data_IF_328119427229
#
_entry.id   IF_328119427229
#
_cell.length_a   1.000
_cell.length_b   1.000
_cell.length_c   1.000
_cell.angle_alpha   90.00
_cell.angle_beta   90.00
_cell.angle_gamma   90.00
#
_symmetry.space_group_name_H-M   'P 1'
#
loop_
_entity.id
_entity.type
_entity.pdbx_description
1 polymer ?
#
# COMPACT_ATOMS: atom_id res chain seq x y z
N UNK A 1 -37.64 -7.33 -7.10
CA UNK A 1 -36.67 -7.26 -6.67
C UNK A 1 -35.28 -6.38 -6.36
N UNK A 2 -35.00 -5.16 -6.03
CA UNK A 2 -34.15 -4.56 -6.07
C UNK A 2 -32.84 -4.98 -6.04
N UNK A 3 -31.72 -4.56 -7.36
CA UNK A 3 -30.24 -5.55 -6.91
C UNK A 3 -29.39 -4.50 -7.03
N UNK A 4 -28.30 -5.00 -6.14
CA UNK A 4 -27.14 -4.38 -5.32
C UNK A 4 -25.81 -5.10 -5.88
N UNK A 5 -24.74 -4.44 -6.67
CA UNK A 5 -23.20 -5.01 -6.51
C UNK A 5 -22.63 -5.04 -5.33
N UNK A 6 -22.03 -6.02 -4.94
CA UNK A 6 -20.89 -5.76 -3.80
C UNK A 6 -19.60 -6.21 -4.50
N UNK A 7 -18.71 -5.40 -4.42
CA UNK A 7 -17.30 -5.40 -4.83
C UNK A 7 -16.15 -4.91 -3.78
N UNK A 8 -15.68 -6.27 -3.36
CA UNK A 8 -15.28 -6.63 -2.40
C UNK A 8 -14.01 -7.37 -2.46
N UNK A 9 -12.95 -7.91 -2.47
CA UNK A 9 -11.78 -8.78 -2.60
C UNK A 9 -11.83 -9.66 -1.81
N UNK A 10 -11.76 -8.91 -0.14
CA UNK A 10 -12.12 -10.42 1.01
C UNK A 10 -13.03 -11.17 0.86
N UNK A 11 -12.73 -12.53 0.70
CA UNK A 11 -13.99 -13.45 0.63
C UNK A 11 -15.07 -13.41 1.96
N UNK A 12 -14.19 -13.12 2.70
CA UNK A 12 -15.10 -13.23 3.60
C UNK A 12 -16.23 -12.31 4.39
N UNK A 13 -15.44 -10.82 4.16
CA UNK A 13 -15.88 -9.38 4.05
C UNK A 13 -17.13 -9.52 3.17
N UNK A 14 -17.10 -10.19 1.40
CA UNK A 14 -17.88 -10.05 0.84
C UNK A 14 -19.06 -11.13 0.77
N UNK A 15 -18.64 -12.30 1.81
CA UNK A 15 -19.95 -13.29 2.39
C UNK A 15 -20.35 -12.61 3.35
N UNK A 16 -20.57 -11.72 4.21
CA UNK A 16 -20.42 -11.74 5.22
C UNK A 16 -21.73 -10.37 4.60
N UNK A 17 -21.28 -9.56 3.92
CA UNK A 17 -22.33 -8.54 3.16
C UNK A 17 -23.50 -9.28 2.47
N UNK A 18 -23.05 -10.32 1.82
CA UNK A 18 -24.34 -10.78 0.77
C UNK A 18 -25.06 -11.39 1.68
N UNK A 19 -24.85 -11.91 2.90
CA UNK A 19 -25.59 -12.92 4.06
C UNK A 19 -26.82 -11.30 4.67
N UNK A 20 -25.90 -10.64 5.05
CA UNK A 20 -26.79 -9.64 5.40
C UNK A 20 -28.05 -8.88 4.23
N UNK A 21 -27.29 -8.34 3.37
CA UNK A 21 -28.39 -8.02 1.82
C UNK A 21 -29.31 -9.02 1.75
N UNK A 22 -28.92 -10.20 1.26
CA UNK A 22 -30.12 -10.97 1.32
C UNK A 22 -31.14 -11.35 2.10
N UNK A 23 -31.06 -11.18 3.09
CA UNK A 23 -31.94 -11.27 4.31
C UNK A 23 -32.67 -10.25 4.32
N UNK A 24 -32.25 -9.01 3.87
CA UNK A 24 -33.16 -7.71 3.79
C UNK A 24 -33.66 -7.63 2.14
N UNK A 25 -33.81 -8.69 1.44
CA UNK A 25 -34.21 -9.03 0.41
C UNK A 25 -33.77 -8.66 -0.95
N UNK A 26 -32.11 -8.03 -0.73
CA UNK A 26 -31.84 -7.79 -2.16
C UNK A 26 -31.19 -9.13 -3.10
N UNK A 27 -31.65 -8.47 -4.15
CA UNK A 27 -30.17 -9.15 -5.47
C UNK A 27 -29.31 -8.90 -5.28
N UNK A 28 -27.98 -9.65 -4.49
CA UNK A 28 -26.81 -9.55 -4.75
C UNK A 28 -26.09 -10.09 -5.59
N UNK A 29 -25.55 -8.99 -6.69
CA UNK A 29 -24.63 -9.76 -7.92
C UNK A 29 -22.79 -9.53 -6.88
N UNK A 30 -22.13 -9.81 -6.77
CA UNK A 30 -20.71 -10.11 -6.48
C UNK A 30 -19.46 -9.58 -7.14
N UNK A 31 -18.79 -8.99 -6.83
CA UNK A 31 -17.48 -8.95 -7.56
C UNK A 31 -16.34 -8.87 -6.50
N UNK A 32 -14.30 -9.30 -6.62
CA UNK A 32 -13.56 -9.33 -6.48
C UNK A 32 -12.87 -8.23 -6.58
N UNK A 33 -12.94 -7.59 -7.72
CA UNK A 33 -11.51 -6.47 -8.48
C UNK A 33 -13.27 -5.53 -9.08
N UNK A 34 -12.64 -4.05 -9.17
CA UNK A 34 -13.00 -2.67 -9.18
C UNK A 34 -13.92 -2.75 -10.90
N UNK A 35 -12.96 -3.76 -11.89
CA UNK A 35 -12.89 -3.65 -13.34
C UNK A 35 -14.10 -5.08 -13.24
N UNK A 36 -14.43 -6.20 -12.75
CA UNK A 36 -15.83 -6.72 -12.55
C UNK A 36 -16.92 -6.61 -12.14
N UNK A 37 -16.62 -5.60 -11.21
CA UNK A 37 -17.50 -4.56 -10.76
C UNK A 37 -18.33 -3.76 -11.51
N UNK A 38 -17.51 -2.59 -11.85
CA UNK A 38 -18.10 -2.07 -13.15
C UNK A 38 -18.81 -2.61 -14.17
N UNK A 39 -18.27 -3.27 -14.68
CA UNK A 39 -18.91 -4.29 -15.82
C UNK A 39 -20.24 -4.84 -15.32
N UNK A 40 -20.41 -5.24 -14.05
CA UNK A 40 -21.70 -5.94 -13.46
C UNK A 40 -22.92 -4.86 -13.40
N UNK A 41 -22.29 -3.79 -12.58
CA UNK A 41 -22.89 -2.49 -12.84
C UNK A 41 -23.50 -1.83 -14.21
N UNK A 42 -22.70 -1.56 -15.04
CA UNK A 42 -23.32 -1.30 -16.51
C UNK A 42 -24.21 -2.24 -17.10
N UNK A 43 -23.96 -3.53 -17.04
CA UNK A 43 -24.85 -4.92 -17.62
C UNK A 43 -26.10 -4.76 -16.62
N UNK A 44 -26.25 -4.63 -15.32
CA UNK A 44 -27.27 -5.06 -14.72
C UNK A 44 -28.44 -3.75 -13.91
N UNK A 45 -27.46 -2.93 -14.23
CA UNK A 45 -28.24 -1.45 -13.59
C UNK A 45 -28.85 -1.29 -12.27
N UNK A 46 -27.93 -1.91 -11.37
CA UNK A 46 -28.70 -1.95 -9.91
C UNK A 46 -28.68 -0.64 -8.90
N UNK A 47 -30.08 -0.95 -8.28
CA UNK A 47 -30.25 0.10 -7.50
C UNK A 47 -28.82 0.82 -6.44
N UNK A 48 -28.62 0.15 -6.70
CA UNK A 48 -26.88 0.35 -5.17
C UNK A 48 -25.54 -0.38 -5.71
N UNK A 49 -24.53 0.30 -5.35
CA UNK A 49 -23.10 -0.33 -5.44
C UNK A 49 -22.90 -0.17 -4.07
N UNK A 50 -22.14 -1.17 -3.69
CA UNK A 50 -21.35 -1.52 -2.33
C UNK A 50 -19.82 -1.47 -2.87
N UNK A 51 -18.82 -1.09 -2.91
CA UNK A 51 -17.84 -1.13 -3.50
C UNK A 51 -16.36 -0.61 -2.35
N UNK A 52 -15.34 -1.75 -1.80
CA UNK A 52 -14.70 -1.19 -0.79
C UNK A 52 -13.41 0.01 -1.82
N UNK A 53 -12.97 0.30 -1.08
CA UNK A 53 -12.10 1.47 -1.33
C UNK A 53 -10.35 0.88 -2.04
N UNK A 54 -9.89 -0.26 -1.03
CA UNK A 54 -8.82 -0.71 -1.81
C UNK A 54 -9.16 -1.95 -2.28
N UNK A 55 -9.55 -1.99 -3.28
CA UNK A 55 -9.66 -3.20 -4.46
C UNK A 55 -8.58 -3.45 -5.44
N UNK A 56 -8.31 -4.50 -6.15
CA UNK A 56 -7.81 -4.30 -7.36
C UNK A 56 -8.21 -4.12 -8.37
N UNK A 57 -7.11 -3.77 -9.53
CA UNK A 57 -7.77 -3.31 -11.19
C UNK A 57 -7.93 -1.83 -10.71
N UNK A 58 -9.23 -1.65 -9.98
CA UNK A 58 -9.64 0.03 -10.21
C UNK A 58 -10.04 -0.45 -8.43
N UNK A 59 -9.35 0.64 -8.27
CA UNK A 59 -10.02 0.99 -6.66
C UNK A 59 -11.44 1.85 -6.36
N UNK A 60 -11.74 1.82 -5.54
CA UNK A 60 -13.36 2.48 -4.91
C UNK A 60 -13.35 3.65 -5.92
N UNK A 61 -12.39 4.84 -5.93
CA UNK A 61 -12.33 6.24 -6.00
C UNK A 61 -12.75 6.35 -7.56
N UNK A 62 -11.96 4.99 -8.56
CA UNK A 62 -11.94 4.96 -9.90
C UNK A 62 -13.50 4.36 -10.17
N UNK A 63 -13.82 3.58 -9.60
CA UNK A 63 -15.31 3.01 -9.82
C UNK A 63 -16.37 3.81 -9.49
N UNK A 64 -16.23 4.76 -8.41
CA UNK A 64 -17.01 5.65 -8.15
C UNK A 64 -16.89 6.89 -9.06
N UNK A 65 -15.85 7.37 -9.88
CA UNK A 65 -15.88 8.37 -11.08
C UNK A 65 -16.37 7.80 -12.42
N UNK A 66 -16.05 6.73 -12.54
CA UNK A 66 -16.30 5.62 -13.73
C UNK A 66 -18.22 5.74 -13.63
N UNK A 67 -18.32 5.78 -12.44
CA UNK A 67 -20.05 5.47 -12.71
C UNK A 67 -20.68 6.45 -12.81
N UNK A 68 -20.35 7.45 -12.59
CA UNK A 68 -20.75 9.40 -12.23
C UNK A 68 -20.13 9.05 -13.91
N UNK A 69 -19.36 9.19 -14.23
CA UNK A 69 -19.76 9.48 -15.71
C UNK A 69 -20.46 8.95 -16.89
N UNK A 70 -21.23 8.24 -16.51
CA UNK A 70 -22.03 7.80 -17.20
C UNK A 70 -23.42 8.15 -16.78
N UNK A 71 -24.17 8.79 -17.91
CA UNK A 71 -25.29 9.30 -17.51
C UNK A 71 -26.43 8.35 -16.97
N UNK A 72 -26.60 7.37 -17.49
CA UNK A 72 -27.45 6.26 -17.01
C UNK A 72 -27.82 5.31 -15.70
N UNK A 73 -26.61 5.87 -14.96
CA UNK A 73 -26.22 5.44 -13.56
C UNK A 73 -26.34 6.63 -12.84
N UNK A 74 -26.57 7.73 -13.08
CA UNK A 74 -26.82 8.78 -12.36
C UNK A 74 -27.81 8.29 -11.36
N UNK A 75 -28.57 7.50 -11.61
CA UNK A 75 -29.50 6.87 -10.08
C UNK A 75 -29.16 6.13 -9.32
N UNK A 76 -28.32 5.55 -9.73
CA UNK A 76 -27.64 4.14 -8.63
C UNK A 76 -27.04 4.85 -6.92
N UNK A 77 -27.30 4.94 -6.36
CA UNK A 77 -26.56 4.79 -5.20
C UNK A 77 -25.13 4.28 -4.89
N UNK A 78 -23.88 5.20 -4.98
CA UNK A 78 -23.16 4.13 -4.80
C UNK A 78 -22.44 4.61 -3.24
N UNK A 79 -22.09 3.44 -2.46
CA UNK A 79 -21.67 3.62 -0.83
C UNK A 79 -20.00 2.70 -0.86
N UNK A 80 -19.34 3.64 -0.37
CA UNK A 80 -17.61 2.86 -0.17
C UNK A 80 -17.70 2.50 0.82
N UNK A 81 -16.97 1.67 1.30
CA UNK A 81 -16.56 0.71 2.40
C UNK A 81 -15.43 0.74 2.48
N UNK A 82 -14.47 1.02 3.48
CA UNK A 82 -13.06 0.76 3.92
C UNK A 82 -12.89 0.03 4.78
N UNK A 83 -11.39 0.02 5.22
CA UNK A 83 -10.96 -0.54 6.80
C UNK A 83 -10.49 0.79 7.14
N UNK A 84 -10.17 1.69 6.07
CA UNK A 84 -9.36 3.27 6.41
C UNK A 84 -10.30 3.88 7.28
N UNK A 85 -9.61 4.67 8.55
CA UNK A 85 -10.23 5.81 9.31
C UNK A 85 -9.94 6.91 8.81
N UNK A 86 -9.23 7.43 8.00
CA UNK A 86 -8.64 8.64 7.66
C UNK A 86 -9.53 9.56 6.88
N UNK A 87 -9.85 10.72 7.76
CA UNK A 87 -11.07 11.27 7.17
C UNK A 87 -10.76 12.21 5.72
N UNK A 88 -10.02 12.20 5.53
CA UNK A 88 -9.56 12.65 3.70
C UNK A 88 -9.96 11.58 2.46
N UNK A 89 -10.19 10.43 3.26
CA UNK A 89 -10.46 9.41 2.61
C UNK A 89 -12.17 9.08 2.27
N UNK A 90 -12.62 9.80 2.87
CA UNK A 90 -14.24 9.95 2.99
C UNK A 90 -14.34 11.30 2.24
N UNK A 91 -13.89 12.65 2.47
CA UNK A 91 -13.68 13.77 1.41
C UNK A 91 -13.75 13.27 -0.11
N UNK A 92 -12.39 12.29 -0.31
CA UNK A 92 -12.06 11.71 -1.64
C UNK A 92 -13.17 11.25 -2.04
N UNK A 93 -13.58 10.02 -1.61
CA UNK A 93 -14.95 9.59 -1.77
C UNK A 93 -15.97 9.93 -2.24
N UNK A 94 -16.47 11.22 -1.87
CA UNK A 94 -17.44 11.98 -1.95
C UNK A 94 -17.41 12.96 -2.98
N UNK A 95 -15.73 13.29 -3.31
CA UNK A 95 -15.74 14.08 -4.38
C UNK A 95 -16.00 13.05 -5.35
N UNK A 96 -15.15 11.93 -5.07
CA UNK A 96 -15.36 11.11 -6.49
C UNK A 96 -16.52 10.68 -7.44
N UNK A 97 -17.39 10.70 -6.31
CA UNK A 97 -18.92 10.61 -6.58
C UNK A 97 -19.89 10.31 -5.88
N UNK A 98 -19.31 8.87 -4.31
CA UNK A 98 -19.73 8.22 -3.75
C UNK A 98 -21.34 8.94 -3.01
N UNK A 99 -21.85 8.37 -2.22
CA UNK A 99 -23.43 8.74 -1.78
C UNK A 99 -22.67 8.93 -0.37
N UNK A 100 -22.32 7.76 -0.39
CA UNK A 100 -22.45 7.66 1.22
C UNK A 100 -20.65 6.53 1.61
N UNK A 101 -20.86 6.90 3.01
CA UNK A 101 -18.98 6.24 3.21
C UNK A 101 -18.89 5.27 4.16
N UNK A 102 -18.83 4.23 4.65
CA UNK A 102 -18.90 3.33 5.96
C UNK A 102 -17.21 2.77 6.18
N UNK A 103 -17.13 2.85 7.17
CA UNK A 103 -15.95 2.02 7.95
C UNK A 103 -15.93 1.01 8.29
N UNK A 104 -15.35 -0.10 7.80
CA UNK A 104 -15.35 -1.43 8.28
C UNK A 104 -14.91 -1.77 9.81
N UNK A 105 -15.92 -2.07 10.43
CA UNK A 105 -16.81 -3.53 10.03
C UNK A 105 -18.15 -3.14 10.00
N UNK A 106 -18.51 -3.45 8.46
CA UNK A 106 -20.07 -2.50 8.38
C UNK A 106 -21.15 -3.69 8.88
N UNK A 107 -21.52 -3.23 9.57
CA UNK A 107 -22.84 -3.45 10.26
C UNK A 107 -24.57 -3.23 9.98
N UNK A 108 -25.20 -4.62 10.18
CA UNK A 108 -26.22 -4.45 9.08
C UNK A 108 -27.26 -3.22 9.34
N UNK A 109 -27.35 -2.79 10.69
CA UNK A 109 -27.81 -1.15 11.21
C UNK A 109 -27.44 0.05 10.39
N UNK A 110 -26.05 -0.24 9.70
CA UNK A 110 -25.45 0.52 8.67
C UNK A 110 -25.62 0.99 7.48
N UNK A 111 -25.96 -0.59 7.44
CA UNK A 111 -26.36 -0.95 5.85
C UNK A 111 -28.51 -0.31 5.81
N UNK A 112 -28.92 -0.78 6.21
CA UNK A 112 -30.20 -0.25 6.49
C UNK A 112 -29.76 1.07 6.40
N UNK A 113 -29.24 1.76 7.22
CA UNK A 113 -29.19 3.69 7.19
C UNK A 113 -28.96 4.03 5.88
N UNK A 114 -27.98 3.20 5.05
CA UNK A 114 -27.57 4.49 3.71
C UNK A 114 -28.10 3.59 2.87
N UNK A 115 -28.60 2.40 3.08
CA UNK A 115 -29.28 1.78 1.80
C UNK A 115 -31.24 2.27 1.59
N UNK A 116 -31.60 2.31 0.67
CA UNK A 116 -32.74 2.82 -0.17
C UNK A 116 -33.73 1.33 0.28
N UNK A 117 -34.38 1.87 1.23
CA UNK A 117 -35.80 0.88 1.75
C UNK A 117 -36.18 0.11 0.58
N UNK A 118 -36.04 -1.60 0.50
CA UNK A 118 -36.72 -2.33 0.21
C UNK A 118 -38.16 -2.77 0.12
N UNK A 119 -39.00 -2.75 0.17
CA UNK A 119 -40.11 -2.93 0.41
C UNK A 119 -40.50 -4.19 -0.24
N UNK A 120 -40.41 -5.04 1.40
CA UNK A 120 -40.34 -6.18 1.39
C UNK A 120 -41.40 -7.16 0.39
N UNK A 121 -40.83 -8.08 -0.42
CA UNK A 121 -41.72 -8.77 -0.71
C UNK A 121 -41.88 -10.41 -0.09
N UNK A 122 -42.80 -10.74 -0.13
CA UNK A 122 -43.02 -12.15 1.00
C UNK A 122 -41.89 -13.09 0.48
N UNK A 123 -41.18 -13.38 1.52
CA UNK A 123 -40.24 -14.60 1.35
C UNK A 123 -40.57 -15.33 0.60
N UNK A 124 -39.89 -16.20 -0.66
CA UNK A 124 -39.74 -17.90 -0.89
C UNK A 124 -39.64 -18.36 0.01
N UNK A 125 -40.50 -19.76 0.81
CA UNK A 125 -39.58 -20.52 2.19
C UNK A 125 -38.84 -21.31 0.83
N UNK A 126 -37.70 -21.34 1.62
CA UNK A 126 -36.08 -21.68 0.70
C UNK A 126 -35.50 -22.04 2.18
N UNK A 127 -35.43 -23.31 2.21
CA UNK A 127 -34.77 -24.03 3.52
C UNK A 127 -33.36 -23.14 3.46
N UNK A 128 -33.37 -22.89 5.44
CA UNK A 128 -31.81 -21.94 5.79
C UNK A 128 -30.95 -23.14 5.69
N UNK A 129 -30.23 -22.93 4.80
CA UNK A 129 -28.48 -23.62 4.90
C UNK A 129 -28.06 -23.33 6.47
N UNK A 130 -27.60 -24.05 7.30
CA UNK A 130 -26.70 -24.29 8.37
C UNK A 130 -25.58 -23.51 7.87
N UNK A 131 -25.24 -22.38 8.95
CA UNK A 131 -23.66 -21.21 8.78
C UNK A 131 -22.45 -22.78 9.19
N UNK A 132 -21.61 -22.60 7.84
CA UNK A 132 -20.36 -23.10 7.75
C UNK A 132 -19.83 -23.35 9.27
N UNK A 133 -19.74 -24.44 10.26
CA UNK A 133 -19.26 -24.26 11.50
C UNK A 133 -17.83 -24.07 11.37
N UNK A 134 -17.00 -23.15 12.35
CA UNK A 134 -15.96 -22.83 12.24
C UNK A 134 -14.80 -23.58 11.77
N UNK A 135 -14.88 -25.23 11.30
CA UNK A 135 -13.77 -26.18 11.12
C UNK A 135 -13.93 -26.64 9.87
N UNK A 136 -14.58 -25.64 8.94
CA UNK A 136 -14.36 -25.23 7.15
C UNK A 136 -13.26 -24.47 7.42
N UNK A 137 -12.20 -24.72 7.88
CA UNK A 137 -11.22 -24.14 7.66
C UNK A 137 -10.88 -24.72 6.17
N UNK A 138 -11.12 -23.52 4.97
CA UNK A 138 -10.60 -23.37 3.78
C UNK A 138 -9.23 -23.91 4.40
N UNK A 139 -8.32 -24.41 4.07
CA UNK A 139 -6.52 -25.08 3.74
C UNK A 139 -6.69 -23.92 2.59
N UNK A 140 -5.78 -22.72 3.08
CA UNK A 140 -5.26 -21.95 2.04
C UNK A 140 -4.31 -22.48 1.96
N UNK A 141 -4.62 -23.60 0.95
CA UNK A 141 -3.48 -24.02 0.46
C UNK A 141 -2.36 -22.59 0.00
N UNK A 142 -1.25 -22.86 0.09
CA UNK A 142 -0.01 -22.05 -0.22
C UNK A 142 0.21 -22.32 -1.81
N UNK A 143 -0.54 -22.62 -2.72
CA UNK A 143 -0.83 -22.54 -3.96
C UNK A 143 -0.96 -21.38 -4.88
N UNK A 144 -0.30 -20.53 -4.04
CA UNK A 144 -0.46 -18.74 -4.30
C UNK A 144 1.26 -18.85 -5.02
N UNK A 145 2.04 -19.23 -4.24
CA UNK A 145 3.51 -18.83 -4.84
C UNK A 145 3.29 -19.29 -5.79
N UNK A 146 4.08 -18.54 -6.77
CA UNK A 146 4.36 -18.35 -7.96
C UNK A 146 5.62 -19.12 -8.24
N UNK A 147 5.35 -20.25 -8.82
CA UNK A 147 6.63 -21.49 -9.21
C UNK A 147 7.48 -20.73 -9.93
N UNK A 148 8.35 -19.28 -9.89
CA UNK A 148 9.51 -18.97 -10.14
C UNK A 148 9.98 -19.68 -10.93
N UNK A 149 10.19 -20.46 -11.72
CA UNK A 149 11.30 -20.90 -12.16
C UNK A 149 12.16 -19.91 -12.40
N UNK A 150 13.17 -19.77 -11.80
CA UNK A 150 13.83 -18.66 -12.05
C UNK A 150 15.15 -19.41 -12.76
N UNK A 151 16.01 -18.85 -13.50
CA UNK A 151 17.18 -19.35 -14.29
C UNK A 151 18.19 -19.77 -13.26
N UNK A 152 19.29 -20.86 -13.65
CA UNK A 152 19.88 -21.80 -12.49
C UNK A 152 20.66 -20.62 -12.98
N UNK A 153 20.83 -19.42 -12.12
CA UNK A 153 22.25 -18.58 -12.30
C UNK A 153 22.31 -18.07 -10.85
N UNK A 154 22.95 -18.91 -9.65
CA UNK A 154 23.31 -18.81 -8.56
C UNK A 154 24.36 -17.82 -8.09
N UNK A 155 24.66 -16.98 -9.27
CA UNK A 155 25.30 -15.94 -8.81
C UNK A 155 24.76 -14.63 -8.84
N UNK A 156 23.62 -14.23 -9.31
CA UNK A 156 22.75 -13.39 -8.85
C UNK A 156 22.38 -12.85 -7.64
N UNK A 157 23.24 -12.02 -6.86
CA UNK A 157 23.54 -10.90 -5.52
C UNK A 157 22.10 -10.09 -5.99
N UNK A 158 21.42 -9.98 -5.13
CA UNK A 158 20.52 -8.55 -4.56
C UNK A 158 20.73 -8.06 -3.44
N UNK A 159 21.29 -6.46 -4.32
CA UNK A 159 21.23 -5.37 -3.14
C UNK A 159 20.41 -4.48 -2.60
N UNK A 160 20.70 -4.09 -2.06
CA UNK A 160 19.76 -2.75 -1.60
C UNK A 160 20.65 -1.90 -0.56
N UNK A 161 20.02 -0.77 -1.28
CA UNK A 161 20.68 0.72 -1.13
C UNK A 161 20.02 1.84 -0.98
N UNK A 162 20.06 2.87 -0.08
CA UNK A 162 19.14 3.77 0.52
C UNK A 162 19.99 4.94 0.10
N UNK A 163 19.09 5.85 -0.41
CA UNK A 163 19.78 6.93 -1.20
C UNK A 163 18.78 8.28 -0.26
N UNK A 164 17.44 7.90 0.08
CA UNK A 164 16.32 9.04 1.25
C UNK A 164 15.85 8.34 2.09
N UNK A 165 15.77 8.51 3.38
CA UNK A 165 15.61 7.95 4.59
C UNK A 165 14.18 8.48 5.26
N UNK A 166 14.05 10.13 4.84
CA UNK A 166 13.12 10.81 5.74
C UNK A 166 12.00 10.42 5.15
N UNK A 167 11.15 10.48 6.01
CA UNK A 167 9.49 11.40 5.80
C UNK A 167 9.03 12.21 5.91
N UNK A 168 7.76 12.42 4.94
CA UNK A 168 7.69 14.01 5.16
C UNK A 168 7.84 15.24 4.42
N UNK A 169 9.09 15.41 4.85
CA UNK A 169 10.04 16.17 4.25
C UNK A 169 11.70 16.05 4.40
N UNK A 170 12.49 16.68 3.58
CA UNK A 170 14.07 16.86 3.40
C UNK A 170 14.69 17.77 4.59
N UNK A 171 15.15 16.91 5.38
CA UNK A 171 16.19 17.55 6.74
C UNK A 171 17.34 17.44 6.60
N UNK A 172 17.94 18.29 5.72
CA UNK A 172 19.80 18.16 5.62
C UNK A 172 20.21 18.89 6.40
N UNK A 173 21.00 18.80 7.34
CA UNK A 173 21.26 19.57 8.49
C UNK A 173 22.70 19.07 9.53
N UNK A 174 23.73 19.81 10.00
CA UNK A 174 24.86 19.08 11.08
C UNK A 174 24.02 17.78 11.85
N UNK A 175 22.82 17.96 12.11
CA UNK A 175 22.23 16.93 13.17
C UNK A 175 22.08 15.03 12.69
N UNK A 176 21.58 15.13 11.24
CA UNK A 176 21.40 14.58 10.66
C UNK A 176 22.12 13.98 9.30
N UNK A 177 23.39 14.36 9.67
CA UNK A 177 24.73 13.82 9.09
C UNK A 177 24.55 12.42 8.69
N UNK A 178 24.49 11.87 9.69
CA UNK A 178 24.88 10.11 10.00
C UNK A 178 23.58 8.82 9.73
N UNK A 179 23.05 9.41 9.97
CA UNK A 179 21.01 9.13 9.01
C UNK A 179 20.86 9.44 7.67
N UNK A 180 20.99 10.67 7.54
CA UNK A 180 20.63 11.05 6.27
C UNK A 180 19.78 12.25 6.31
N UNK A 181 19.19 13.05 5.27
CA UNK A 181 17.99 14.12 4.95
C UNK A 181 17.28 13.83 4.51
N UNK A 182 17.67 13.05 3.17
CA UNK A 182 16.80 13.13 1.97
C UNK A 182 15.34 11.92 2.04
N UNK A 183 14.42 12.44 1.23
CA UNK A 183 13.07 11.66 1.64
C UNK A 183 13.32 10.36 0.72
N UNK A 184 12.75 9.81 0.78
CA UNK A 184 12.38 8.15 0.36
C UNK A 184 12.69 7.58 -1.19
N UNK A 185 13.65 6.98 -0.91
CA UNK A 185 14.39 6.52 -2.52
C UNK A 185 15.27 5.69 -2.01
N UNK A 186 14.79 4.78 -2.41
CA UNK A 186 15.62 2.75 -2.05
C UNK A 186 15.77 2.17 -3.75
N UNK A 187 17.23 2.13 -3.70
CA UNK A 187 17.62 1.54 -4.85
C UNK A 187 17.64 -0.07 -4.67
N UNK A 188 17.00 -0.85 -5.65
CA UNK A 188 17.11 -2.68 -5.23
C UNK A 188 17.38 -3.12 -6.68
N UNK A 189 18.47 -3.79 -6.47
CA UNK A 189 19.55 -4.54 -7.86
C UNK A 189 18.84 -5.94 -7.82
N UNK A 190 18.97 -6.73 -8.80
CA UNK A 190 19.14 -8.12 -9.28
C UNK A 190 19.79 -8.25 -10.83
N UNK A 191 20.77 -8.44 -10.86
CA UNK A 191 21.23 -8.77 -11.81
C UNK A 191 21.50 -8.16 -13.18
N UNK A 192 20.97 -7.56 -13.93
CA UNK A 192 20.89 -6.35 -14.55
C UNK A 192 19.79 -5.76 -14.07
N UNK A 193 18.96 -5.75 -13.32
CA UNK A 193 17.70 -5.28 -12.87
C UNK A 193 18.00 -4.10 -11.90
N UNK A 194 18.00 -3.16 -12.26
CA UNK A 194 17.62 -1.63 -11.37
C UNK A 194 15.83 -1.19 -10.97
N UNK A 195 15.38 -1.56 -9.71
CA UNK A 195 14.45 -1.08 -9.60
C UNK A 195 14.96 -0.16 -8.66
N UNK A 196 13.79 0.84 -8.52
CA UNK A 196 14.05 2.15 -7.27
C UNK A 196 12.61 1.84 -6.83
N UNK A 197 12.78 1.78 -5.67
CA UNK A 197 11.26 2.65 -4.63
C UNK A 197 11.53 3.68 -3.93
N UNK A 198 10.31 4.31 -4.73
CA UNK A 198 9.88 5.98 -4.75
C UNK A 198 11.07 6.98 -5.04
N UNK A 199 10.43 8.19 -5.54
CA UNK A 199 11.22 9.15 -6.17
C UNK A 199 11.14 10.66 -5.20
N UNK A 200 11.37 9.91 -3.94
CA UNK A 200 12.07 11.36 -2.96
C UNK A 200 13.37 11.89 -3.44
N UNK A 201 13.69 13.16 -2.41
CA UNK A 201 14.76 13.75 -2.90
C UNK A 201 15.59 13.14 -3.26
N UNK A 202 16.06 11.56 -2.22
CA UNK A 202 17.11 11.07 -2.64
C UNK A 202 17.67 10.70 -4.26
N UNK A 203 17.23 10.34 -4.71
CA UNK A 203 17.02 9.60 -6.07
C UNK A 203 17.61 11.12 -6.87
N UNK A 204 17.66 12.25 -6.65
CA UNK A 204 18.68 12.89 -7.38
C UNK A 204 20.22 12.77 -6.77
N UNK A 205 20.64 12.27 -5.80
CA UNK A 205 21.72 11.42 -5.87
C UNK A 205 22.14 10.00 -6.35
N UNK A 206 20.68 9.46 -5.94
CA UNK A 206 21.19 8.09 -6.93
C UNK A 206 21.41 8.21 -8.83
N UNK A 207 20.57 9.37 -9.38
CA UNK A 207 20.58 9.53 -10.55
C UNK A 207 22.24 10.09 -10.34
N UNK A 208 22.62 11.00 -10.53
CA UNK A 208 24.18 11.34 -10.03
C UNK A 208 25.32 10.25 -10.09
N UNK A 209 24.80 8.96 -9.39
CA UNK A 209 25.37 7.78 -9.61
C UNK A 209 25.61 7.31 -10.55
N UNK A 210 24.22 6.84 -10.95
CA UNK A 210 23.90 6.14 -12.36
C UNK A 210 23.79 6.65 -13.45
N UNK A 211 24.47 7.67 -13.68
CA UNK A 211 24.86 8.60 -14.86
C UNK A 211 26.52 8.58 -14.37
N UNK A 212 27.12 8.43 -14.06
CA UNK A 212 28.21 7.80 -13.68
C UNK A 212 28.71 6.62 -14.14
N UNK A 213 27.84 5.25 -13.15
CA UNK A 213 28.41 4.07 -13.94
C UNK A 213 27.55 3.50 -15.05
N UNK A 214 27.01 4.55 -15.56
CA UNK A 214 26.38 3.81 -17.52
C UNK A 214 27.08 4.89 -18.39
N UNK A 215 28.01 5.44 -17.72
CA UNK A 215 28.01 6.72 -18.95
C UNK A 215 28.73 6.03 -20.51
N UNK A 216 28.34 6.46 -21.44
CA UNK A 216 28.27 6.00 -22.65
C UNK A 216 27.59 4.30 -23.34
N UNK A 217 27.13 4.56 -22.26
CA UNK A 217 25.47 3.33 -22.22
C UNK A 217 24.43 3.44 -21.84
N UNK A 218 23.17 2.93 -22.53
CA UNK A 218 22.07 3.19 -22.26
C UNK A 218 21.43 2.43 -20.89
N UNK A 219 21.05 3.64 -19.95
CA UNK A 219 20.08 3.04 -19.03
C UNK A 219 19.11 2.35 -19.16
N UNK A 220 18.59 1.31 -18.28
CA UNK A 220 16.85 1.10 -18.53
C UNK A 220 16.71 0.31 -16.88
N UNK A 221 15.61 1.36 -16.17
CA UNK A 221 15.59 0.97 -14.94
C UNK A 221 13.91 1.33 -14.64
N UNK A 222 13.54 0.76 -13.80
CA UNK A 222 12.16 0.81 -13.31
C UNK A 222 12.16 1.14 -12.12
N UNK A 223 11.03 2.12 -12.33
CA UNK A 223 10.51 2.98 -11.15
C UNK A 223 9.60 2.39 -10.39
N UNK A 224 9.32 2.14 -8.92
CA UNK A 224 8.54 1.29 -7.97
C UNK A 224 7.80 2.55 -7.26
N UNK A 225 6.77 3.44 -8.22
CA UNK A 225 5.49 4.16 -6.78
C UNK A 225 4.86 3.91 -5.81
N UNK A 226 5.33 4.01 -4.10
CA UNK A 226 4.25 3.58 -3.19
C UNK A 226 3.30 4.24 -3.01
N UNK A 227 2.92 5.44 -3.99
CA UNK A 227 2.11 6.68 -3.38
C UNK A 227 2.81 7.73 -4.08
N UNK A 228 1.22 8.78 -3.97
CA UNK A 228 1.81 10.43 -4.53
C UNK A 228 1.95 11.17 -3.53
N UNK A 229 2.21 11.14 -2.40
CA UNK A 229 2.47 11.80 -1.30
C UNK A 229 3.65 12.64 -1.82
N UNK A 230 4.30 13.66 -1.22
CA UNK A 230 5.13 14.66 -2.06
C UNK A 230 6.49 14.62 -1.65
N UNK A 231 6.81 13.49 -0.64
CA UNK A 231 8.19 12.84 -0.20
C UNK A 231 8.18 11.79 -1.20
N UNK A 232 7.61 11.25 -1.48
CA UNK A 232 7.82 10.00 -2.45
C UNK A 232 7.79 9.87 -3.50
N UNK A 233 7.67 11.73 -4.11
CA UNK A 233 7.99 11.83 -5.70
C UNK A 233 8.48 13.23 -6.13
N UNK A 234 8.74 14.03 -5.20
CA UNK A 234 9.34 15.20 -5.24
C UNK A 234 10.54 15.97 -5.94
N UNK A 235 11.51 14.32 -5.89
CA UNK A 235 12.82 14.26 -6.45
C UNK A 235 12.81 13.99 -7.97
N UNK A 236 11.85 13.19 -8.44
CA UNK A 236 11.69 12.77 -9.57
C UNK A 236 12.24 14.22 -10.20
N UNK A 237 11.52 15.44 -10.72
CA UNK A 237 11.84 15.96 -11.88
C UNK A 237 13.53 16.67 -11.83
N UNK A 238 14.14 16.12 -10.61
CA UNK A 238 15.84 16.31 -10.55
C UNK A 238 16.26 14.93 -11.07
N UNK A 239 15.65 13.72 -11.13
CA UNK A 239 16.73 13.00 -12.16
C UNK A 239 17.05 12.77 -13.01
N UNK A 240 18.41 13.25 -13.13
CA UNK A 240 19.19 13.28 -14.23
C UNK A 240 18.99 11.80 -15.55
N UNK A 241 18.69 10.96 -15.07
CA UNK A 241 18.56 9.65 -15.97
C UNK A 241 17.45 10.32 -16.88
N UNK A 242 16.74 10.57 -16.72
CA UNK A 242 15.10 10.93 -17.21
C UNK A 242 15.54 12.03 -18.86
N UNK A 243 16.24 13.11 -18.50
CA UNK A 243 16.66 14.08 -19.69
C UNK A 243 18.08 13.44 -20.53
N UNK A 244 18.54 12.09 -20.56
CA UNK A 244 19.07 11.70 -21.69
C UNK A 244 18.06 10.49 -22.97
N UNK A 245 18.19 10.90 -23.53
CA UNK A 245 17.61 10.65 -24.92
C UNK A 245 17.68 8.79 -25.12
N UNK A 246 18.90 8.21 -24.72
CA UNK A 246 18.66 7.07 -24.56
C UNK A 246 18.22 6.34 -23.49
N UNK A 247 18.45 6.51 -22.50
CA UNK A 247 17.52 5.96 -21.74
C UNK A 247 16.37 5.87 -21.66
N UNK A 248 15.69 4.50 -20.91
CA UNK A 248 14.63 3.74 -20.86
C UNK A 248 14.40 3.57 -19.82
N UNK A 249 13.24 4.66 -18.88
CA UNK A 249 12.65 4.73 -17.33
C UNK A 249 11.19 3.53 -17.67
N UNK A 250 10.17 2.86 -16.84
CA UNK A 250 9.26 2.20 -16.94
C UNK A 250 8.90 2.91 -15.13
N UNK A 251 7.58 3.82 -15.17
CA UNK A 251 7.55 4.31 -13.59
C UNK A 251 6.09 3.37 -13.04
N UNK A 252 5.71 2.51 -12.33
CA UNK A 252 5.03 2.08 -12.17
C UNK A 252 4.25 2.37 -10.80
N UNK A 253 3.00 2.76 -10.82
CA UNK A 253 2.26 3.02 -9.05
C UNK A 253 0.83 2.14 -9.71
N UNK A 254 -0.09 2.25 -8.22
CA UNK A 254 -1.62 2.93 -8.32
C UNK A 254 -2.26 3.78 -8.62
N UNK A 255 -3.16 3.86 -9.48
CA UNK A 255 -4.11 5.04 -9.29
C UNK A 255 -4.05 5.91 -8.47
N UNK A 256 -3.50 7.42 -8.02
CA UNK A 256 -4.33 8.12 -6.88
C UNK A 256 -5.83 8.08 -7.06
N UNK A 257 -6.38 9.01 -5.81
CA UNK A 257 -7.86 9.69 -6.02
C UNK A 257 -8.01 10.32 -6.61
N UNK A 258 -7.43 11.34 -7.11
CA UNK A 258 -7.44 12.69 -7.88
C UNK A 258 -7.14 12.62 -9.16
N UNK A 259 -6.24 11.25 -9.37
CA UNK A 259 -5.73 10.81 -11.37
C UNK A 259 -4.63 10.13 -11.33
N UNK A 260 -4.22 9.62 -12.38
CA UNK A 260 -2.96 8.76 -12.50
C UNK A 260 -1.75 9.28 -11.71
N UNK A 261 -1.34 8.21 -12.00
CA UNK A 261 0.05 8.26 -11.51
C UNK A 261 0.74 9.59 -12.42
N UNK A 262 1.07 9.55 -13.61
CA UNK A 262 1.40 10.05 -14.65
C UNK A 262 0.63 11.47 -14.53
N UNK A 263 -0.56 11.85 -14.17
CA UNK A 263 -0.84 13.25 -13.47
C UNK A 263 -0.26 13.95 -12.21
N UNK A 264 -0.07 12.88 -11.43
CA UNK A 264 0.82 13.91 -10.22
C UNK A 264 1.58 13.67 -10.15
N UNK A 265 2.57 13.14 -11.20
CA UNK A 265 4.06 13.52 -11.86
C UNK A 265 4.15 14.53 -12.50
N UNK A 266 3.61 15.47 -13.56
CA UNK A 266 3.33 16.12 -14.26
C UNK A 266 2.62 17.07 -13.74
N UNK A 267 2.09 17.57 -12.83
CA UNK A 267 1.51 18.58 -12.06
C UNK A 267 2.47 18.92 -11.55
N UNK A 268 3.24 18.60 -10.85
CA UNK A 268 4.64 18.96 -9.64
C UNK A 268 5.63 19.40 -10.45
N UNK A 269 5.40 19.28 -12.04
CA UNK A 269 6.17 19.65 -13.09
C UNK A 269 5.60 20.58 -14.09
N UNK A 270 4.48 21.65 -13.75
CA UNK A 270 3.67 22.30 -14.20
C UNK A 270 4.80 24.12 -13.99
N UNK A 271 4.75 24.58 -15.19
CA UNK A 271 5.39 26.06 -14.96
C UNK A 271 5.47 27.13 -13.81
N UNK A 272 4.41 26.62 -13.22
CA UNK A 272 3.91 27.23 -11.85
C UNK A 272 5.07 27.18 -10.53
N UNK A 273 5.67 25.75 -10.92
CA UNK A 273 6.69 25.22 -9.68
C UNK A 273 7.69 24.48 -10.33
N UNK A 274 7.99 24.48 -11.62
CA UNK A 274 9.05 23.94 -12.45
C UNK A 274 9.04 24.15 -13.73
N UNK A 275 10.65 24.69 -14.10
CA UNK A 275 10.69 25.19 -15.30
C UNK A 275 11.06 24.53 -16.49
N UNK A 276 11.01 23.04 -16.77
CA UNK A 276 10.68 22.25 -17.48
C UNK A 276 9.61 21.23 -17.31
N UNK A 277 8.85 20.75 -18.56
CA UNK A 277 7.46 20.25 -17.95
C UNK A 277 8.07 18.92 -18.66
N UNK A 278 7.61 17.40 -18.19
CA UNK A 278 7.46 16.10 -18.07
C UNK A 278 7.78 15.93 -19.56
N UNK A 279 6.96 16.36 -20.59
CA UNK A 279 7.05 16.09 -21.92
C UNK A 279 8.67 16.71 -22.60
N UNK A 280 9.18 17.74 -22.19
CA UNK A 280 10.69 17.81 -22.48
C UNK A 280 11.71 16.96 -21.50
N UNK A 281 11.03 16.15 -20.56
CA UNK A 281 12.07 15.54 -20.52
C UNK A 281 12.76 14.35 -21.87
N UNK A 282 13.99 14.09 -22.20
CA UNK A 282 14.40 13.38 -23.29
C UNK A 282 14.21 11.92 -22.84
N UNK A 283 14.33 11.71 -21.92
CA UNK A 283 14.63 10.19 -21.75
C UNK A 283 12.65 9.18 -22.35
N UNK A 284 13.12 7.89 -22.70
CA UNK A 284 11.92 7.36 -22.72
C UNK A 284 11.13 7.29 -21.30
N UNK A 285 10.78 7.69 -21.37
CA UNK A 285 9.37 7.71 -20.03
C UNK A 285 8.80 6.96 -20.18
N UNK A 286 8.09 5.73 -19.57
CA UNK A 286 6.51 4.81 -19.86
C UNK A 286 6.21 4.87 -18.49
N UNK A 287 4.74 5.72 -18.38
CA UNK A 287 3.58 5.32 -17.08
C UNK A 287 3.18 4.12 -17.11
N UNK A 288 2.73 3.34 -16.21
CA UNK A 288 2.21 1.68 -16.47
C UNK A 288 1.08 2.20 -14.64
N UNK A 289 -0.39 2.15 -15.08
CA UNK A 289 -1.30 2.00 -13.82
C UNK A 289 -0.97 0.05 -13.47
N UNK A 290 -0.27 -0.02 -12.13
CA UNK A 290 -0.75 -1.42 -11.64
C UNK A 290 -2.29 -2.17 -11.90
N UNK A 291 -2.73 -2.56 -12.72
CA UNK A 291 -3.79 -3.19 -12.54
C UNK A 291 -4.01 -4.94 -11.66
N UNK A 292 -2.57 -5.69 -11.74
CA UNK A 292 -2.61 -6.78 -11.32
C UNK A 292 -1.89 -6.54 -9.87
N UNK A 293 -1.73 -6.85 -8.64
CA UNK A 293 -1.17 -6.82 -7.13
C UNK A 293 -0.02 -7.96 -7.39
N UNK A 294 0.19 -8.38 -8.37
CA UNK A 294 1.41 -9.78 -8.37
C UNK A 294 1.81 -9.17 -10.14
N UNK A 295 3.68 -9.32 -10.42
CA UNK A 295 3.89 -9.02 -11.51
C UNK A 295 4.78 -9.70 -11.43
N UNK A 296 5.96 -9.57 -12.81
CA UNK A 296 7.62 -9.25 -12.69
C UNK A 296 8.43 -8.54 -13.40
N UNK A 297 9.90 -8.72 -12.86
CA UNK A 297 10.51 -7.59 -13.66
C UNK A 297 11.65 -7.81 -13.91
N UNK A 298 12.22 -8.82 -14.98
CA UNK A 298 13.24 -9.69 -14.88
C UNK A 298 12.94 -10.32 -13.75
N UNK A 299 14.14 -11.18 -13.06
CA UNK A 299 13.96 -12.40 -12.56
C UNK A 299 13.34 -11.80 -10.93
N UNK A 300 12.97 -10.67 -11.10
CA UNK A 300 11.87 -10.25 -9.69
C UNK A 300 10.65 -10.87 -10.11
N UNK A 301 10.42 -11.30 -9.13
CA UNK A 301 8.75 -11.60 -9.04
C UNK A 301 8.65 -10.55 -7.89
N UNK A 302 7.60 -9.19 -7.93
CA UNK A 302 6.67 -8.46 -7.43
C UNK A 302 5.50 -8.41 -6.52
N UNK A 303 5.31 -8.27 -5.48
CA UNK A 303 3.79 -8.47 -5.16
C UNK A 303 3.54 -7.19 -4.64
N UNK A 304 2.33 -7.15 -4.02
CA UNK A 304 1.83 -5.98 -3.30
C UNK A 304 0.52 -5.80 -3.08
N UNK A 305 0.81 -5.02 -1.63
CA UNK A 305 -0.74 -5.20 -0.73
C UNK A 305 -0.97 -3.37 -0.88
N UNK A 306 -2.17 -3.25 -0.05
CA UNK A 306 -2.84 -1.94 0.44
C UNK A 306 -1.98 -1.87 1.51
N UNK A 307 -1.28 -0.63 1.85
CA UNK A 307 -0.89 -0.30 3.07
C UNK A 307 -2.17 0.43 4.12
N UNK A 308 -2.46 0.48 5.35
CA UNK A 308 -2.75 1.10 6.06
C UNK A 308 -2.43 2.82 5.92
N UNK A 309 -2.53 3.35 5.19
CA UNK A 309 -2.03 5.06 4.88
C UNK A 309 -3.53 5.92 4.19
N UNK A 310 -3.40 7.23 4.50
CA UNK A 310 -4.32 7.97 3.64
C UNK A 310 -4.36 7.88 2.17
N UNK A 311 -5.29 7.89 1.56
CA UNK A 311 -5.49 7.63 -0.01
C UNK A 311 -5.30 5.74 -0.50
N UNK A 312 -4.59 6.01 -1.60
CA UNK A 312 -3.55 4.67 -2.04
C UNK A 312 -2.41 4.48 -1.79
N UNK A 313 -1.73 3.72 -1.24
CA UNK A 313 -0.50 3.64 -0.50
C UNK A 313 -0.18 1.94 -1.20
N UNK A 314 1.12 1.69 -1.74
CA UNK A 314 1.06 0.01 -2.06
C UNK A 314 2.66 0.04 -0.74
N UNK A 315 2.18 -1.40 -0.42
CA UNK A 315 3.96 -1.98 0.05
C UNK A 315 4.25 -2.84 -0.82
N UNK A 316 5.50 -3.42 -1.34
CA UNK A 316 5.88 -3.68 -2.05
C UNK A 316 6.96 -5.34 -1.86
N UNK A 317 6.33 -6.24 -2.24
CA UNK A 317 7.09 -7.36 -1.52
C UNK A 317 8.13 -7.85 -3.23
N UNK A 318 9.52 -7.93 -3.18
CA UNK A 318 10.71 -8.45 -3.93
C UNK A 318 11.15 -9.73 -3.52
N UNK A 319 10.73 -10.58 -4.67
CA UNK A 319 11.48 -11.79 -3.92
C UNK A 319 12.16 -12.35 -4.99
N UNK A 320 13.73 -12.59 -5.21
CA UNK A 320 14.53 -12.79 -6.37
C UNK A 320 15.38 -14.17 -5.19
N UNK A 321 16.33 -14.83 -6.43
CA UNK A 321 17.22 -16.03 -6.12
C UNK A 321 17.83 -15.82 -5.00
N UNK A 322 18.17 -14.24 -4.66
CA UNK A 322 18.99 -14.31 -3.15
C UNK A 322 18.33 -14.11 -1.80
N UNK A 323 17.29 -13.91 -2.15
CA UNK A 323 16.29 -13.54 -1.04
C UNK A 323 14.87 -12.17 -0.99
N UNK A 324 14.23 -12.22 -0.03
CA UNK A 324 13.08 -11.69 -0.20
C UNK A 324 13.33 -10.20 0.60
N UNK A 325 12.51 -9.23 -0.01
CA UNK A 325 12.87 -7.49 0.65
C UNK A 325 11.71 -7.58 0.36
N UNK A 326 10.78 -6.41 1.43
CA UNK A 326 9.26 -5.98 1.42
C UNK A 326 10.17 -4.87 1.68
N UNK A 327 9.01 -3.73 1.20
CA UNK A 327 9.67 -2.32 1.33
C UNK A 327 7.78 -1.76 1.74
N UNK A 328 7.53 -1.37 2.84
CA UNK A 328 6.65 -1.04 2.87
C UNK A 328 7.07 0.64 4.01
N UNK A 329 6.68 1.13 3.16
CA UNK A 329 6.90 2.98 3.48
C UNK A 329 6.07 3.33 4.50
N UNK A 330 4.75 3.56 4.24
CA UNK A 330 4.32 3.98 5.13
C UNK A 330 3.00 3.09 5.62
N UNK A 331 2.65 3.48 6.69
CA UNK A 331 1.72 2.34 6.99
C UNK A 331 1.16 2.91 8.59
N UNK A 332 0.06 2.59 9.10
CA UNK A 332 -0.54 3.33 10.26
C UNK A 332 -1.10 1.69 10.86
N UNK A 333 -0.29 1.20 11.78
CA UNK A 333 -1.55 -0.74 12.20
C UNK A 333 -2.61 -0.25 12.92
N UNK A 334 -3.24 -1.06 12.23
CA UNK A 334 -4.61 -1.06 12.39
C UNK A 334 -5.06 -1.15 13.40
N UNK A 335 -4.67 -2.25 14.39
CA UNK A 335 -4.98 -2.65 15.85
C UNK A 335 -4.60 -0.99 17.06
N UNK A 336 -3.63 -0.82 16.51
CA UNK A 336 -2.89 0.45 17.65
C UNK A 336 -3.95 1.49 17.24
N UNK A 337 -4.35 1.77 16.08
CA UNK A 337 -5.06 2.74 15.42
C UNK A 337 -6.72 3.06 16.16
N UNK A 338 -7.74 1.76 16.36
CA UNK A 338 -8.55 1.13 16.39
C UNK A 338 -8.58 1.16 17.79
N UNK A 339 -7.59 0.75 19.23
CA UNK A 339 -7.43 1.14 20.22
C UNK A 339 -7.65 2.49 20.73
N UNK A 340 -6.75 2.95 20.32
CA UNK A 340 -6.62 4.59 20.70
C UNK A 340 -7.94 5.59 20.47
N UNK A 341 -8.50 4.78 19.00
CA UNK A 341 -9.51 5.75 18.66
C UNK A 341 -10.34 5.38 19.59
N UNK A 342 -11.09 3.83 19.99
CA UNK A 342 -11.61 3.52 21.46
C UNK A 342 -11.87 4.13 22.81
N UNK A 343 -10.69 4.21 23.06
CA UNK A 343 -10.23 4.99 24.54
C UNK A 343 -10.50 6.66 24.18
N UNK A 344 -10.18 7.02 23.33
CA UNK A 344 -10.53 8.54 23.14
C UNK A 344 -12.44 9.10 22.93
N UNK A 345 -12.65 7.73 22.30
CA UNK A 345 -14.25 7.87 22.37
C UNK A 345 -14.74 7.76 23.61
N UNK A 346 -14.25 6.97 24.24
CA UNK A 346 -15.18 6.16 25.35
C UNK A 346 -16.38 5.51 24.83
N UNK A 347 -15.90 4.39 23.68
CA UNK A 347 -16.48 3.49 23.11
C UNK A 347 -16.21 2.35 22.48
N UNK A 348 -16.51 1.09 23.73
CA UNK A 348 -15.84 -0.08 23.18
C UNK A 348 -16.35 -0.87 21.83
N UNK A 349 -15.60 -1.07 20.93
CA UNK A 349 -16.44 -1.84 19.73
C UNK A 349 -15.56 -3.24 19.40
N UNK A 350 -15.78 -3.91 19.89
CA UNK A 350 -14.87 -5.73 19.94
C UNK A 350 -15.30 -6.42 18.64
N UNK A 351 -16.00 -5.89 17.91
CA UNK A 351 -16.05 -6.13 16.12
C UNK A 351 -15.12 -5.47 15.41
N UNK A 352 -14.54 -4.02 15.57
CA UNK A 352 -13.55 -3.17 15.13
C UNK A 352 -12.17 -3.36 15.51
N UNK A 353 -11.98 -4.00 16.69
CA UNK A 353 -11.01 -4.69 17.20
C UNK A 353 -10.82 -5.67 16.39
N UNK A 354 -11.43 -7.11 16.61
CA UNK A 354 -11.50 -7.85 15.63
C UNK A 354 -11.01 -7.90 14.30
N UNK A 355 -11.75 -7.01 13.76
CA UNK A 355 -11.09 -6.54 11.88
C UNK A 355 -10.30 -5.88 12.11
N UNK A 356 -9.77 -5.05 13.07
CA UNK A 356 -8.48 -4.87 12.96
C UNK A 356 -7.04 -5.46 13.04
N UNK A 357 -7.28 -6.25 13.72
CA UNK A 357 -6.88 -7.42 14.27
C UNK A 357 -6.26 -8.28 13.12
N UNK A 358 -7.41 -8.68 12.33
CA UNK A 358 -7.00 -9.73 11.07
C UNK A 358 -6.49 -8.72 10.22
N UNK A 359 -6.85 -7.47 10.01
CA UNK A 359 -5.68 -6.70 8.74
C UNK A 359 -4.31 -6.50 9.23
N UNK A 360 -4.01 -6.51 10.30
CA UNK A 360 -3.00 -6.34 10.56
C UNK A 360 -2.06 -7.83 10.59
N UNK A 361 -2.91 -8.94 10.87
CA UNK A 361 -2.28 -10.40 10.48
C UNK A 361 -2.22 -10.55 9.08
N UNK A 362 -3.25 -10.20 7.97
CA UNK A 362 -3.08 -10.26 6.30
C UNK A 362 -1.65 -9.37 6.23
N UNK A 363 -1.39 -8.19 6.75
CA UNK A 363 -0.31 -7.43 6.57
C UNK A 363 1.39 -8.29 6.95
N UNK A 364 0.70 -9.22 8.12
CA UNK A 364 2.13 -10.15 8.94
C UNK A 364 2.15 -11.15 7.63
N UNK A 365 1.32 -11.98 7.10
CA UNK A 365 1.17 -12.28 6.00
C UNK A 365 1.61 -12.35 4.61
N UNK A 366 1.83 -11.05 4.18
CA UNK A 366 2.26 -10.61 3.36
C UNK A 366 3.49 -10.28 3.90
N UNK A 367 3.97 -9.90 4.76
CA UNK A 367 5.31 -9.47 5.06
C UNK A 367 6.16 -11.00 4.78
N UNK A 368 5.36 -11.59 5.75
CA UNK A 368 5.71 -13.25 5.91
C UNK A 368 7.56 -13.54 6.65
N UNK A 369 8.18 -14.28 6.54
CA UNK A 369 9.69 -14.40 6.63
C UNK A 369 10.39 -14.19 5.83
N UNK A 370 10.46 -12.85 5.49
CA UNK A 370 11.17 -11.36 4.56
C UNK A 370 12.71 -11.70 5.44
N UNK A 371 13.78 -11.57 4.49
CA UNK A 371 14.99 -11.47 4.85
C UNK A 371 15.08 -9.74 5.15
N UNK A 372 14.93 -8.93 4.42
CA UNK A 372 14.79 -7.24 4.92
C UNK A 372 13.34 -7.27 5.00
N UNK A 373 12.91 -6.42 5.98
CA UNK A 373 11.71 -5.68 6.18
C UNK A 373 12.47 -4.32 6.01
N UNK A 374 11.64 -3.22 5.38
CA UNK A 374 11.76 -1.78 5.01
C UNK A 374 10.51 -1.06 5.53
N UNK A 375 10.66 -0.40 6.68
CA UNK A 375 9.03 -0.36 7.06
C UNK A 375 9.18 1.10 8.30
N UNK A 376 8.04 1.87 7.67
CA UNK A 376 7.32 2.88 8.51
C UNK A 376 8.12 2.09 9.95
N UNK A 377 8.78 3.64 10.32
CA UNK A 377 8.87 3.76 12.05
C UNK A 377 8.91 5.13 12.67
N UNK A 378 8.26 5.55 12.02
CA UNK A 378 8.51 7.58 12.03
C UNK A 378 7.86 7.86 13.46
N UNK A 379 7.24 7.41 14.59
CA UNK A 379 7.39 7.93 15.36
C UNK A 379 7.59 6.99 16.96
N UNK A 380 7.61 7.65 17.98
CA UNK A 380 8.15 6.13 19.21
C UNK A 380 6.72 6.49 19.96
N UNK A 381 6.76 5.79 21.09
CA UNK A 381 5.23 5.68 22.14
C UNK A 381 4.70 6.80 22.84
N UNK A 382 5.94 7.74 23.03
CA UNK A 382 5.15 9.31 23.40
C UNK A 382 4.83 10.19 22.45
N UNK A 383 5.57 10.06 21.36
CA UNK A 383 4.48 10.87 20.14
C UNK A 383 4.01 10.93 19.17
N UNK A 384 3.48 9.60 19.03
CA UNK A 384 2.48 8.20 18.18
C UNK A 384 0.83 8.91 18.54
N UNK A 385 0.30 9.40 20.02
CA UNK A 385 -1.13 9.21 20.37
C UNK A 385 -1.25 10.95 20.13
N UNK A 386 0.02 11.94 20.20
CA UNK A 386 -0.49 13.25 19.35
C UNK A 386 -0.72 13.21 17.59
N UNK A 387 -0.39 11.94 16.95
CA UNK A 387 -0.28 11.38 15.56
C UNK A 387 -1.17 10.90 14.95
N UNK A 388 -2.35 10.03 15.99
CA UNK A 388 -3.22 8.80 15.46
C UNK A 388 -3.52 9.62 14.35
N UNK A 389 -4.21 8.53 13.20
CA UNK A 389 -4.28 8.85 12.27
C UNK A 389 -3.74 9.78 11.47
N UNK A 390 -2.95 9.77 11.24
CA UNK A 390 -1.39 10.37 10.46
C UNK A 390 -0.98 9.46 9.05
N UNK A 391 -1.49 8.21 9.39
CA UNK A 391 -1.20 7.38 8.34
C UNK A 391 0.84 6.25 8.55
N UNK A 392 1.19 6.77 9.91
CA UNK A 392 2.15 6.12 10.42
C UNK A 392 2.30 5.35 11.43
N UNK A 393 3.61 4.25 11.23
CA UNK A 393 3.95 3.36 12.62
C UNK A 393 4.44 4.34 13.55
N UNK A 394 4.24 3.99 14.39
CA UNK A 394 4.59 3.57 16.11
C UNK A 394 6.02 2.46 16.00
N UNK A 395 7.31 2.94 16.19
CA UNK A 395 8.43 1.97 16.08
C UNK A 395 8.05 0.79 16.93
N UNK A 396 7.21 0.44 18.35
CA UNK A 396 7.26 -0.68 18.87
C UNK A 396 6.34 -1.09 18.22
N UNK A 397 5.33 -0.98 17.23
CA UNK A 397 4.36 -1.73 16.54
C UNK A 397 5.01 -2.53 15.02
N UNK A 398 5.82 -1.41 14.74
CA UNK A 398 6.78 -2.03 13.49
C UNK A 398 7.95 -3.30 14.42
N UNK A 399 8.57 -3.15 15.17
CA UNK A 399 8.96 -4.83 15.60
C UNK A 399 7.89 -5.64 15.88
N UNK A 400 7.19 -5.55 16.54
CA UNK A 400 5.82 -6.53 16.36
C UNK A 400 5.73 -7.00 15.49
N UNK A 401 5.43 -6.20 14.48
CA UNK A 401 4.96 -6.60 12.96
C UNK A 401 5.91 -7.64 12.69
N UNK A 402 7.11 -7.13 13.17
CA UNK A 402 8.24 -7.76 12.28
C UNK A 402 8.82 -9.01 12.72
N UNK A 403 8.35 -9.37 13.88
CA UNK A 403 8.82 -10.17 14.87
C UNK A 403 7.30 -11.61 14.88
N UNK A 404 6.00 -10.80 14.16
CA UNK A 404 5.11 -11.98 14.21
C UNK A 404 5.22 -12.21 12.58
N UNK A 405 5.67 -11.33 11.69
CA UNK A 405 5.88 -11.94 10.53
C UNK A 405 7.28 -12.68 10.38
N UNK A 406 8.35 -13.24 11.29
CA UNK A 406 9.64 -13.92 11.59
C UNK A 406 10.42 -13.46 10.04
N UNK A 407 10.54 -11.90 10.07
CA UNK A 407 11.68 -11.31 9.76
C UNK A 407 12.77 -11.69 10.04
N UNK A 408 14.17 -11.65 8.87
CA UNK A 408 15.67 -11.42 9.38
C UNK A 408 16.06 -10.25 10.00
N UNK A 409 16.02 -9.29 9.28
CA UNK A 409 16.50 -8.01 9.55
C UNK A 409 15.47 -6.93 8.63
N UNK A 410 14.89 -6.18 10.23
CA UNK A 410 14.13 -4.94 9.94
C UNK A 410 15.08 -3.51 9.73
N UNK A 411 14.47 -2.61 8.79
CA UNK A 411 15.04 -1.33 8.99
C UNK A 411 14.26 -0.55 9.06
N UNK A 412 14.17 0.42 10.35
CA UNK A 412 13.48 1.12 10.69
C UNK A 412 13.56 2.71 9.40
N UNK A 413 12.55 2.66 9.03
CA UNK A 413 12.81 3.55 7.88
C UNK A 413 12.12 4.77 8.09
N UNK A 414 11.59 6.15 6.91
CA UNK A 414 10.89 6.57 7.43
C UNK A 414 11.07 7.80 8.32
N UNK A 415 12.12 8.43 8.83
CA UNK A 415 12.38 9.12 9.76
C UNK A 415 11.77 10.21 9.57
N UNK A 416 11.00 10.46 11.28
CA UNK A 416 10.29 11.83 11.03
C UNK A 416 11.53 13.30 11.12
N UNK A 417 10.97 14.39 10.26
CA UNK A 417 11.43 15.62 10.18
C UNK A 417 12.39 15.83 11.62
N UNK A 418 11.35 15.85 12.26
CA UNK A 418 12.15 16.64 13.69
C UNK A 418 13.18 15.59 14.55
N UNK A 419 13.17 14.29 14.08
CA UNK A 419 14.23 13.15 14.74
C UNK A 419 15.76 13.19 13.68
N UNK A 420 16.85 13.80 15.34
CA UNK A 420 17.93 14.06 14.48
C UNK A 420 18.67 12.29 14.79
N UNK A 421 19.85 12.71 14.31
CA UNK A 421 20.33 11.28 15.15
C UNK A 421 20.70 10.62 16.00
N UNK A 422 20.53 11.15 17.33
CA UNK A 422 20.66 11.11 18.44
C UNK A 422 19.27 10.09 19.37
N UNK A 423 18.61 11.02 18.80
CA UNK A 423 16.81 10.47 18.79
C UNK A 423 16.56 8.89 18.35
N UNK A 424 17.35 8.84 16.43
CA UNK A 424 17.16 7.80 15.99
C UNK A 424 18.25 6.76 16.39
N UNK A 425 19.35 7.03 16.79
CA UNK A 425 19.96 5.78 17.63
C UNK A 425 19.05 5.95 18.80
N UNK A 426 18.66 6.12 19.86
CA UNK A 426 17.69 6.03 21.14
C UNK A 426 16.49 5.05 20.35
N UNK A 427 15.94 5.50 19.71
CA UNK A 427 14.93 4.49 19.19
C UNK A 427 15.62 2.85 18.43
N UNK A 428 16.72 3.40 17.98
CA UNK A 428 17.27 1.25 17.21
C UNK A 428 17.39 0.59 18.82
N UNK A 429 18.04 1.53 19.90
CA UNK A 429 18.30 0.93 21.40
C UNK A 429 17.56 0.07 21.71
N UNK A 430 16.06 1.30 21.99
CA UNK A 430 14.70 0.58 22.38
C UNK A 430 14.10 -0.47 21.33
N UNK A 431 14.06 -0.60 20.30
CA UNK A 431 13.92 -1.74 19.20
C UNK A 431 14.75 -2.67 19.94
N UNK A 432 15.69 -2.88 19.82
CA UNK A 432 17.20 -3.80 19.92
C UNK A 432 16.50 -4.76 21.75
N UNK A 433 15.79 -3.55 22.29
CA UNK A 433 15.30 -4.42 23.94
C UNK A 433 14.21 -5.12 23.69
N UNK A 434 13.53 -4.44 23.19
CA UNK A 434 12.06 -5.17 22.25
C UNK A 434 12.36 -6.56 22.01
N UNK A 435 13.23 -6.46 20.68
CA UNK A 435 13.55 -7.88 20.34
C UNK A 435 14.18 -8.81 21.56
N UNK A 436 15.36 -8.30 22.22
CA UNK A 436 15.87 -8.84 23.59
C UNK A 436 14.49 -9.53 24.45
N UNK A 437 13.94 -8.46 24.76
CA UNK A 437 12.50 -9.23 25.59
C UNK A 437 11.50 -10.04 25.20
N UNK A 438 11.44 -10.19 23.61
CA UNK A 438 10.66 -10.96 23.02
C UNK A 438 11.00 -12.39 23.10
N UNK A 439 12.37 -12.58 23.32
CA UNK A 439 12.95 -13.80 22.98
C UNK A 439 13.17 -14.50 21.84
N UNK A 440 12.63 -13.98 20.67
CA UNK A 440 13.29 -14.05 19.09
C UNK A 440 14.26 -13.64 18.50
N UNK A 441 14.51 -13.98 17.15
CA UNK A 441 15.92 -13.54 16.92
C UNK A 441 15.14 -12.27 15.61
N UNK A 442 15.87 -11.40 15.59
CA UNK A 442 15.26 -10.05 14.73
C UNK A 442 16.89 -9.32 14.51
N UNK A 443 17.25 -8.97 13.53
CA UNK A 443 18.23 -8.03 13.21
C UNK A 443 17.68 -6.58 13.35
N UNK A 444 17.80 -5.49 14.13
CA UNK A 444 17.11 -4.10 13.96
C UNK A 444 18.36 -3.13 13.49
N UNK A 445 18.30 -2.21 12.90
CA UNK A 445 19.01 -1.19 12.59
C UNK A 445 18.06 -0.25 12.03
N UNK A 446 18.52 1.25 11.80
CA UNK A 446 17.92 2.42 11.37
C UNK A 446 18.60 2.11 9.88
N UNK A 447 17.68 2.84 8.58
CA UNK A 447 18.17 2.62 7.42
C UNK A 447 19.00 3.60 7.35
N UNK A 448 19.98 3.75 6.77
CA UNK A 448 20.92 4.99 6.46
C UNK A 448 21.33 5.68 5.17
N UNK A 449 20.99 6.83 4.54
CA UNK A 449 22.04 6.97 3.45
C UNK A 449 23.33 6.57 3.17
N UNK A 450 23.87 6.19 1.84
CA UNK A 450 24.32 4.90 1.63
C UNK A 450 24.74 3.43 1.79
N UNK A 451 23.92 3.52 2.92
CA UNK A 451 24.02 2.03 3.48
C UNK A 451 23.72 1.06 2.19
N UNK A 452 24.63 0.03 2.67
CA UNK A 452 23.94 -1.13 1.62
C UNK A 452 23.85 -2.82 2.00
N UNK A 453 22.92 -3.15 1.68
CA UNK A 453 22.71 -4.53 2.16
C UNK A 453 22.67 -5.61 0.95
N UNK A 454 23.70 -6.82 1.28
CA UNK A 454 23.59 -7.69 0.05
C UNK A 454 22.92 -9.45 0.22
N UNK A 455 22.13 -9.92 -0.41
CA UNK A 455 21.48 -11.21 -0.29
C UNK A 455 22.14 -11.67 -1.15
N UNK A 456 22.83 -12.95 -0.82
CA UNK A 456 23.64 -13.94 -1.41
C UNK A 456 22.70 -14.80 -1.75
N UNK A 457 22.39 -15.69 -2.85
CA UNK A 457 21.82 -17.51 -3.41
C UNK A 457 22.54 -17.97 -1.99
N UNK A 458 21.42 -18.70 -1.55
CA UNK A 458 22.36 -19.94 -0.83
C UNK A 458 22.06 -20.89 -1.86
N UNK A 459 23.54 -21.60 -2.01
CA UNK A 459 23.09 -22.92 -2.69
C UNK A 459 22.28 -23.90 -2.30
N UNK A 460 21.23 -24.29 -2.45
CA UNK A 460 20.83 -25.61 -2.19
C UNK A 460 21.08 -26.42 -2.22
#
# INVERSE_FOLDING_TARGET
MKSIVVIEDDAITRALLQQSLRRDGWRVLEAEDGETGLNLVVENRPAAVLCDLHIPRRNGFQVCRMLRAQPDLAGTKIIVTTGSRFGNDRLTALEAGADDYLVKPVLPADLTRVLPNVAADPAPNGQVATPPTANDAIELTNTGLFKTSFPDDSDLRTVVRFWGVRGSLPTPGPTTVRTGGNTSCVEFRCGDQIIILDAGTGIRGLGSSLAKEFRGRDLHLTILISHTHWDHIQGFPFFGPAYSPTNRLRILGYESAVGGLRTALFEQMETAYFPISLSQMAGRVVFEELEDMRFQIGPVAVQSVFSNHPGICLAYRLTTPGGVVVYMCDHEVYLRQERLTQERAGKPNAAAIEFARREDEKIARFIGPADVLICDSQYDEEEYPSRLGWGHTCMDDTVALALAAGVKRLCLFHHDPDHDDAKIDSMVAHAKELVTKSGKSLEVDAAREGQEIVLKAVKR
#
